data_IF_854582678157
#
_entry.id   IF_854582678157
#
_cell.length_a   1.000
_cell.length_b   1.000
_cell.length_c   1.000
_cell.angle_alpha   90.00
_cell.angle_beta   90.00
_cell.angle_gamma   90.00
#
_symmetry.space_group_name_H-M   'P 1'
#
loop_
_entity.id
_entity.type
_entity.pdbx_description
1 polymer ?
#
# COMPACT_ATOMS: atom_id res chain seq x y z
N UNK A 1 11.98 -8.14 -0.40
CA UNK A 1 11.51 -8.88 -1.30
C UNK A 1 12.29 -8.61 -2.12
N UNK A 2 12.97 -9.80 -3.48
CA UNK A 2 14.17 -9.27 -4.36
C UNK A 2 13.67 -8.88 -5.59
N UNK A 3 11.99 -9.30 -5.53
CA UNK A 3 11.48 -8.82 -7.17
C UNK A 3 10.54 -9.96 -7.72
N UNK A 4 11.38 -11.11 -6.45
CA UNK A 4 10.67 -12.78 -7.20
C UNK A 4 12.25 -12.74 -9.18
N UNK A 5 11.33 -13.06 -9.90
CA UNK A 5 11.79 -13.40 -11.32
C UNK A 5 12.02 -12.08 -12.03
N UNK A 6 11.35 -11.17 -11.52
CA UNK A 6 11.39 -9.60 -11.91
C UNK A 6 12.51 -9.08 -11.32
N UNK A 7 13.65 -9.03 -11.09
CA UNK A 7 14.86 -9.20 -9.97
C UNK A 7 14.92 -7.82 -9.94
N UNK A 8 14.82 -7.03 -8.71
CA UNK A 8 15.49 -5.96 -8.26
C UNK A 8 16.93 -5.71 -8.74
N UNK A 9 16.80 -4.15 -9.10
CA UNK A 9 18.30 -4.04 -10.32
C UNK A 9 18.67 -2.85 -8.33
N UNK A 10 20.24 -3.01 -8.45
CA UNK A 10 21.38 -2.41 -7.53
C UNK A 10 20.47 -1.90 -6.27
N UNK A 11 19.94 -0.22 -6.95
CA UNK A 11 19.65 0.53 -5.50
C UNK A 11 18.42 -0.27 -5.27
N UNK A 12 17.46 -0.70 -5.70
CA UNK A 12 16.01 -1.57 -5.58
C UNK A 12 16.71 -2.26 -4.40
N UNK A 13 17.70 -3.39 -5.26
CA UNK A 13 18.16 -4.68 -4.06
C UNK A 13 18.46 -4.32 -2.77
N UNK A 14 19.68 -3.00 -2.84
CA UNK A 14 19.87 -2.93 -1.43
C UNK A 14 19.07 -2.42 -0.50
N UNK A 15 17.78 -1.76 -0.94
CA UNK A 15 17.17 -1.01 -0.31
C UNK A 15 15.76 -1.84 -0.03
N UNK A 16 15.62 -2.79 -0.72
CA UNK A 16 14.31 -3.98 0.13
C UNK A 16 14.53 -4.34 1.19
N UNK A 17 15.21 -4.11 2.12
CA UNK A 17 15.36 -4.92 3.43
C UNK A 17 14.12 -3.79 4.41
N UNK A 18 13.37 -2.42 3.91
CA UNK A 18 12.25 -1.53 3.72
C UNK A 18 10.75 -1.64 3.19
N UNK A 19 11.05 -2.63 2.55
CA UNK A 19 9.99 -3.17 1.70
C UNK A 19 8.40 -4.32 2.52
N UNK A 20 9.22 -4.15 4.18
CA UNK A 20 8.59 -4.65 5.21
C UNK A 20 8.09 -3.06 6.06
N UNK A 21 8.10 -2.02 5.41
CA UNK A 21 7.58 -0.82 5.89
C UNK A 21 6.13 -0.40 6.23
N UNK A 22 5.66 -0.86 5.45
CA UNK A 22 4.45 -0.60 5.45
C UNK A 22 3.68 -1.91 6.64
N UNK A 23 4.03 -3.09 6.96
CA UNK A 23 3.67 -3.39 8.06
C UNK A 23 4.50 -2.81 8.95
N UNK A 24 5.51 -2.36 9.43
CA UNK A 24 6.31 -1.76 10.51
C UNK A 24 5.20 -0.92 10.87
N UNK A 25 4.82 0.11 10.02
CA UNK A 25 4.07 1.26 10.18
C UNK A 25 2.73 0.83 10.93
N UNK A 26 2.10 -0.15 10.43
CA UNK A 26 0.60 -0.35 10.80
C UNK A 26 1.09 -1.19 12.70
N UNK A 27 2.24 -1.81 12.13
CA UNK A 27 2.45 -1.98 13.82
C UNK A 27 2.71 -0.72 14.72
N UNK A 28 2.92 0.13 13.91
CA UNK A 28 3.50 1.49 15.03
C UNK A 28 2.02 2.03 15.28
N UNK A 29 1.25 2.06 14.57
CA UNK A 29 -0.03 2.43 14.58
C UNK A 29 -0.83 2.08 15.81
N UNK A 30 -0.98 1.01 15.29
CA UNK A 30 -1.62 -0.28 16.25
C UNK A 30 -1.21 0.13 18.04
N UNK A 31 0.33 0.29 17.78
CA UNK A 31 0.47 0.39 19.69
C UNK A 31 0.38 1.90 19.68
N UNK A 32 0.25 3.18 19.33
CA UNK A 32 -0.37 4.20 19.37
C UNK A 32 -1.83 4.05 19.62
N UNK A 33 -2.44 3.57 19.06
CA UNK A 33 -4.02 3.75 19.22
C UNK A 33 -4.63 2.97 20.37
N UNK A 34 -3.76 1.79 21.13
CA UNK A 34 -3.89 1.15 22.54
C UNK A 34 -3.06 2.13 23.45
N UNK A 35 -2.09 2.69 23.26
CA UNK A 35 -1.06 3.75 24.08
C UNK A 35 -2.09 4.70 24.85
N UNK A 36 -2.59 5.48 24.17
CA UNK A 36 -3.68 6.64 23.66
C UNK A 36 -4.95 6.27 23.95
N UNK A 37 -5.71 5.10 24.13
CA UNK A 37 -6.68 4.56 24.68
C UNK A 37 -7.76 4.89 23.62
N UNK A 38 -7.49 4.68 22.44
CA UNK A 38 -8.84 5.48 21.57
C UNK A 38 -9.46 4.05 21.83
N UNK A 39 -10.98 4.55 21.70
CA UNK A 39 -11.94 3.38 22.01
C UNK A 39 -12.08 3.08 20.73
N UNK A 40 -11.72 1.92 20.11
CA UNK A 40 -12.12 1.47 18.46
C UNK A 40 -11.71 -0.15 18.60
N UNK A 41 -12.48 -0.91 18.02
CA UNK A 41 -11.92 -1.95 17.92
C UNK A 41 -11.44 -2.76 16.53
N UNK A 42 -9.79 -2.54 17.18
CA UNK A 42 -8.61 -2.81 15.94
C UNK A 42 -8.65 -4.16 15.68
N UNK A 43 -8.53 -4.58 14.33
CA UNK A 43 -8.25 -5.73 13.58
C UNK A 43 -6.59 -5.23 12.73
N UNK A 44 -5.38 -5.52 13.58
CA UNK A 44 -4.01 -5.88 12.57
C UNK A 44 -3.80 -6.86 11.84
N UNK A 45 -3.71 -6.76 10.54
CA UNK A 45 -3.61 -7.67 9.62
C UNK A 45 -2.07 -7.47 9.24
N UNK A 46 -1.37 -8.44 9.14
CA UNK A 46 0.07 -8.33 8.86
C UNK A 46 0.22 -9.07 7.46
N UNK A 47 0.44 -8.57 6.25
CA UNK A 47 0.98 -9.34 5.49
C UNK A 47 2.02 -9.70 4.68
N UNK A 48 2.89 -10.89 5.42
CA UNK A 48 4.28 -11.00 5.55
C UNK A 48 4.52 -12.31 4.37
N UNK A 49 5.23 -11.79 3.76
CA UNK A 49 5.65 -13.03 2.36
C UNK A 49 6.59 -12.68 2.30
N UNK A 50 7.71 -13.90 1.88
CA UNK A 50 9.22 -13.74 1.12
C UNK A 50 8.90 -13.73 -0.51
N UNK A 51 9.10 -12.80 -1.12
CA UNK A 51 9.48 -13.05 -2.29
C UNK A 51 10.73 -13.29 -3.10
N UNK A 52 11.20 -14.31 -3.49
CA UNK A 52 12.61 -14.18 -3.70
C UNK A 52 12.85 -15.56 -4.85
N UNK A 53 13.77 -16.01 -5.56
CA UNK A 53 14.07 -16.22 -6.75
C UNK A 53 14.20 -18.10 -5.75
N UNK A 54 13.57 -18.63 -6.41
CA UNK A 54 13.27 -20.20 -6.40
C UNK A 54 11.99 -21.09 -7.08
N UNK A 55 12.66 -22.53 -6.76
CA UNK A 55 11.76 -23.19 -8.14
C UNK A 55 10.25 -22.90 -7.48
N UNK A 56 9.67 -22.02 -6.71
CA UNK A 56 8.29 -22.06 -6.28
C UNK A 56 7.86 -20.71 -6.76
N UNK A 57 8.27 -19.70 -6.95
CA UNK A 57 8.54 -18.59 -7.78
C UNK A 57 7.50 -18.48 -8.23
N UNK A 58 6.31 -17.42 -8.25
CA UNK A 58 5.49 -17.23 -9.66
C UNK A 58 6.70 -16.59 -10.99
N UNK A 59 6.11 -16.46 -12.15
CA UNK A 59 6.73 -16.38 -13.28
C UNK A 59 5.36 -14.96 -14.08
N UNK A 60 6.40 -14.13 -14.53
CA UNK A 60 5.48 -13.83 -15.62
C UNK A 60 4.75 -14.61 -16.52
N UNK A 61 3.41 -14.05 -16.61
CA UNK A 61 2.35 -14.96 -16.99
C UNK A 61 1.53 -16.17 -15.96
N UNK A 62 1.99 -16.32 -15.16
CA UNK A 62 1.31 -17.19 -14.48
C UNK A 62 0.06 -16.53 -14.18
N UNK A 63 -0.99 -17.13 -13.70
CA UNK A 63 -2.30 -17.14 -12.97
C UNK A 63 -2.64 -17.25 -11.70
N UNK A 64 -3.13 -16.48 -10.69
CA UNK A 64 -3.32 -16.59 -9.54
C UNK A 64 -4.76 -16.59 -9.11
N UNK A 65 -5.54 -17.45 -8.29
CA UNK A 65 -6.23 -17.23 -7.90
C UNK A 65 -6.75 -16.18 -6.33
N UNK A 66 -7.39 -15.05 -6.60
CA UNK A 66 -7.27 -14.65 -5.36
C UNK A 66 -8.30 -14.67 -4.56
N UNK A 67 -8.19 -14.51 -2.53
CA UNK A 67 -9.00 -14.90 -1.81
C UNK A 67 -10.55 -14.61 -2.41
N UNK A 68 -10.69 -13.59 -2.91
CA UNK A 68 -12.13 -12.89 -3.91
C UNK A 68 -12.54 -13.96 -4.47
N UNK A 69 -12.20 -14.83 -5.27
CA UNK A 69 -12.62 -15.49 -6.44
C UNK A 69 -11.54 -15.26 -7.70
N UNK A 70 -11.48 -13.90 -8.06
CA UNK A 70 -10.84 -13.70 -9.09
C UNK A 70 -9.47 -14.27 -9.76
N UNK A 71 -9.16 -14.49 -10.94
CA UNK A 71 -8.30 -14.44 -11.87
C UNK A 71 -7.25 -13.41 -11.75
N UNK A 72 -6.28 -13.59 -11.42
CA UNK A 72 -5.27 -12.58 -11.39
C UNK A 72 -3.74 -13.16 -12.04
N UNK A 73 -3.63 -12.25 -13.28
CA UNK A 73 -2.45 -12.91 -14.55
C UNK A 73 -1.09 -11.90 -13.93
N UNK A 74 0.20 -12.14 -13.67
CA UNK A 74 1.28 -11.96 -13.11
C UNK A 74 1.81 -11.12 -14.24
N UNK A 75 1.64 -10.36 -14.52
CA UNK A 75 2.64 -8.93 -15.45
C UNK A 75 4.04 -8.84 -14.79
N UNK A 76 3.81 -8.85 -13.80
CA UNK A 76 5.25 -8.37 -13.15
C UNK A 76 5.53 -8.83 -11.77
N UNK A 77 6.66 -10.15 -11.80
CA UNK A 77 6.75 -10.39 -9.96
C UNK A 77 7.12 -9.67 -8.71
N UNK A 78 7.84 -8.66 -9.18
CA UNK A 78 7.84 -7.44 -7.95
C UNK A 78 6.59 -6.51 -7.84
N UNK A 79 5.77 -7.14 -8.26
CA UNK A 79 4.56 -6.18 -8.23
C UNK A 79 3.24 -6.99 -7.23
N UNK A 80 4.19 -8.22 -5.80
CA UNK A 80 3.46 -9.27 -5.33
C UNK A 80 2.78 -8.79 -4.06
N UNK A 81 3.39 -7.24 -3.41
CA UNK A 81 2.99 -6.84 -2.25
C UNK A 81 1.45 -6.49 -2.36
N UNK A 82 0.78 -6.05 -4.13
CA UNK A 82 -0.90 -5.85 -3.75
C UNK A 82 -1.57 -7.09 -3.95
N UNK A 83 -0.50 -8.20 -4.20
CA UNK A 83 -1.14 -9.17 -4.45
C UNK A 83 -2.02 -9.73 -3.13
N UNK A 84 -1.10 -10.02 -2.11
CA UNK A 84 -1.06 -10.41 -0.57
C UNK A 84 -2.13 -9.01 0.28
N UNK A 85 -1.91 -7.52 -0.14
CA UNK A 85 -2.97 -6.68 0.39
C UNK A 85 -4.20 -6.54 -0.67
N UNK A 86 -4.30 -7.85 -1.87
CA UNK A 86 -6.57 -7.73 -2.15
C UNK A 86 -6.35 -8.76 -1.14
N UNK A 87 -5.70 -9.90 -0.80
CA UNK A 87 -6.33 -10.98 -0.28
C UNK A 87 -6.47 -10.18 1.37
N UNK A 88 -5.96 -9.48 1.98
CA UNK A 88 -5.78 -9.20 2.83
C UNK A 88 -7.07 -8.18 3.32
N UNK A 89 -6.94 -7.34 2.38
CA UNK A 89 -8.67 -6.37 2.26
C UNK A 89 -9.63 -7.29 1.74
N UNK A 90 -9.65 -8.46 1.85
CA UNK A 90 -11.03 -8.72 1.21
C UNK A 90 -10.93 -9.85 2.38
N UNK A 91 -10.15 -10.04 2.64
CA UNK A 91 -10.28 -10.56 4.45
C UNK A 91 -11.14 -9.95 5.55
N UNK A 92 -10.46 -8.66 5.60
CA UNK A 92 -11.12 -7.26 6.18
C UNK A 92 -12.85 -7.12 5.91
N UNK A 93 -12.39 -6.98 4.85
CA UNK A 93 -14.21 -6.86 4.36
C UNK A 93 -15.02 -7.43 4.51
N UNK A 94 -15.22 -8.81 4.63
CA UNK A 94 -15.51 -9.94 5.28
C UNK A 94 -16.36 -9.82 6.32
N UNK A 95 -15.53 -8.82 7.61
CA UNK A 95 -16.15 -8.74 8.75
C UNK A 95 -16.88 -7.20 8.72
N UNK A 96 -16.98 -6.33 7.36
CA UNK A 96 -17.54 -5.41 7.24
C UNK A 96 -17.50 -4.50 8.15
N UNK A 97 -16.12 -3.99 8.34
CA UNK A 97 -15.48 -2.53 8.90
C UNK A 97 -16.00 -1.17 8.42
N UNK A 98 -16.21 -0.43 9.59
CA UNK A 98 -16.45 0.77 9.22
C UNK A 98 -15.48 1.66 8.48
N UNK A 99 -14.46 0.80 8.39
CA UNK A 99 -12.95 1.43 7.70
C UNK A 99 -11.93 0.58 7.43
N UNK A 100 -11.07 0.38 6.20
CA UNK A 100 -10.11 -0.36 6.22
C UNK A 100 -8.32 0.97 5.75
N UNK A 101 -7.78 0.67 6.46
CA UNK A 101 -6.56 1.15 6.08
C UNK A 101 -5.29 0.66 6.05
N UNK A 102 -4.46 0.63 4.55
CA UNK A 102 -3.54 -0.52 4.39
C UNK A 102 -2.25 0.60 4.12
N UNK A 103 -1.26 0.44 4.64
CA UNK A 103 -0.37 0.94 4.36
C UNK A 103 1.11 -0.18 3.80
N UNK A 104 1.90 0.15 2.80
CA UNK A 104 2.87 -0.55 1.80
C UNK A 104 3.80 0.66 1.05
N UNK A 105 4.93 0.13 1.31
CA UNK A 105 5.89 0.25 0.33
C UNK A 105 5.79 0.05 -0.91
N UNK A 106 4.35 0.44 -1.72
CA UNK A 106 4.26 -0.29 -2.94
C UNK A 106 4.67 0.22 -3.90
N UNK A 107 5.19 1.32 -4.72
CA UNK A 107 5.73 1.41 -5.83
C UNK A 107 6.94 2.46 -5.77
N UNK A 108 7.53 2.26 -7.11
CA UNK A 108 8.31 3.50 -7.21
C UNK A 108 7.66 4.71 -7.67
N UNK A 109 6.45 4.92 -8.77
CA UNK A 109 5.41 5.64 -8.80
C UNK A 109 5.53 6.38 -7.75
N UNK A 110 4.59 6.30 -6.84
CA UNK A 110 4.66 7.25 -5.75
C UNK A 110 5.55 8.02 -5.61
N UNK A 111 7.00 7.33 -5.29
CA UNK A 111 7.90 7.99 -5.00
C UNK A 111 8.68 9.38 -6.01
N UNK A 112 8.51 8.71 -7.00
CA UNK A 112 8.83 9.55 -8.50
C UNK A 112 7.90 10.81 -8.56
N UNK A 113 6.64 10.59 -8.12
CA UNK A 113 5.56 11.92 -8.12
C UNK A 113 5.47 12.51 -7.01
N UNK A 114 5.59 12.48 -5.51
CA UNK A 114 6.00 12.83 -3.96
C UNK A 114 7.36 13.48 -3.87
N UNK A 115 8.14 12.42 -4.19
CA UNK A 115 9.62 12.26 -3.64
C UNK A 115 9.47 11.12 -2.37
N UNK A 116 10.68 10.99 -1.53
CA UNK A 116 10.99 10.08 -0.72
C UNK A 116 9.92 10.49 1.02
N UNK A 117 9.56 11.65 1.23
CA UNK A 117 9.25 12.30 2.51
C UNK A 117 7.83 12.58 2.52
N UNK A 118 6.87 12.46 1.42
CA UNK A 118 5.54 12.57 1.55
C UNK A 118 5.07 11.35 1.11
N UNK A 119 4.25 10.99 1.78
CA UNK A 119 3.30 9.41 1.26
C UNK A 119 2.35 10.01 0.60
N UNK A 120 2.15 9.16 -0.53
CA UNK A 120 0.61 9.84 -1.36
C UNK A 120 -0.44 8.85 -0.85
N UNK A 121 -1.70 9.07 -0.82
CA UNK A 121 -2.54 7.94 -0.22
C UNK A 121 -3.66 8.43 -1.37
N UNK A 122 -4.66 7.39 -1.50
CA UNK A 122 -5.97 7.02 -2.51
C UNK A 122 -7.01 6.77 -1.28
N UNK A 123 -8.12 7.14 -1.68
CA UNK A 123 -9.52 7.28 -0.55
C UNK A 123 -10.62 7.18 -1.37
N UNK A 124 -11.10 5.59 -1.40
CA UNK A 124 -12.70 5.81 -1.79
C UNK A 124 -14.02 6.85 -1.78
N UNK A 125 -13.94 7.52 -0.68
CA UNK A 125 -14.19 8.36 0.69
C UNK A 125 -13.60 9.68 0.12
N UNK A 126 -14.61 11.12 -0.24
CA UNK A 126 -13.64 12.64 -0.31
C UNK A 126 -14.04 12.98 0.95
N UNK A 127 -15.02 12.58 2.04
CA UNK A 127 -15.03 13.13 3.48
C UNK A 127 -13.93 12.15 4.04
N UNK A 128 -13.73 11.44 4.00
CA UNK A 128 -12.87 10.87 4.73
C UNK A 128 -11.37 11.23 4.28
N UNK A 129 -11.03 11.27 2.85
CA UNK A 129 -10.10 12.02 2.01
C UNK A 129 -9.78 13.03 2.83
N UNK A 130 -10.66 14.18 2.84
CA UNK A 130 -10.47 15.51 3.62
C UNK A 130 -9.92 15.74 5.21
N UNK A 131 -10.65 14.59 5.89
CA UNK A 131 -10.60 14.37 7.29
C UNK A 131 -9.15 14.17 7.11
N UNK A 132 -8.40 13.33 6.64
CA UNK A 132 -6.93 13.14 6.46
C UNK A 132 -6.46 13.77 6.51
N UNK A 133 -6.48 14.70 5.14
CA UNK A 133 -5.80 15.78 4.86
C UNK A 133 -5.40 16.46 5.92
N UNK A 134 -6.49 17.20 6.83
CA UNK A 134 -6.82 17.98 7.63
C UNK A 134 -5.93 17.50 9.28
N UNK A 135 -5.77 16.22 9.30
CA UNK A 135 -4.55 15.81 10.55
C UNK A 135 -3.97 15.77 9.89
N UNK A 136 -3.22 15.55 8.89
CA UNK A 136 -2.07 15.61 8.36
C UNK A 136 -1.19 17.11 8.56
N UNK A 137 -2.30 18.04 8.49
CA UNK A 137 -1.58 19.37 8.47
C UNK A 137 -1.49 19.54 9.73
N UNK A 138 -2.35 19.31 10.73
CA UNK A 138 -2.41 19.36 12.22
C UNK A 138 -1.26 18.52 13.10
N UNK A 139 -0.77 17.33 12.44
CA UNK A 139 0.13 16.98 13.03
C UNK A 139 1.63 17.14 12.52
N UNK A 140 1.65 17.99 11.50
CA UNK A 140 3.23 18.02 10.61
C UNK A 140 3.49 16.38 10.30
N UNK A 141 2.53 15.44 9.67
CA UNK A 141 2.73 14.10 9.37
C UNK A 141 2.06 14.03 7.86
N UNK A 142 3.39 14.90 6.93
CA UNK A 142 2.38 14.92 5.50
C UNK A 142 1.90 13.87 4.78
N UNK A 143 0.93 13.65 4.04
CA UNK A 143 -0.04 13.20 3.41
C UNK A 143 -0.75 13.30 2.28
N UNK A 144 -0.36 13.17 0.89
CA UNK A 144 -1.00 13.57 -0.29
C UNK A 144 -2.27 13.20 -0.88
N UNK A 145 -3.25 13.65 -1.14
CA UNK A 145 -4.40 12.14 -2.10
C UNK A 145 -3.56 12.30 -3.75
N UNK A 146 -3.90 11.21 -4.00
CA UNK A 146 -3.87 11.26 -5.28
C UNK A 146 -5.08 10.41 -5.61
N UNK A 147 -5.50 10.64 -7.07
CA UNK A 147 -6.61 10.16 -7.86
C UNK A 147 -7.09 8.97 -7.93
N UNK A 148 -8.00 8.21 -7.77
CA UNK A 148 -8.76 6.82 -7.90
C UNK A 148 -9.30 7.03 -9.82
N UNK A 149 -8.82 7.66 -10.63
CA UNK A 149 -8.53 7.57 -12.05
C UNK A 149 -9.49 6.46 -12.74
N UNK A 150 -10.65 6.36 -12.48
CA UNK A 150 -11.19 5.04 -13.34
C UNK A 150 -11.41 4.76 -14.77
N UNK A 151 -10.90 5.60 -15.32
CA UNK A 151 -10.10 5.10 -16.64
C UNK A 151 -9.03 4.30 -16.90
N UNK A 152 -8.04 4.64 -15.98
CA UNK A 152 -6.71 3.70 -15.73
C UNK A 152 -6.90 2.35 -15.66
N UNK A 153 -8.57 1.95 -15.19
CA UNK A 153 -8.66 0.54 -14.84
C UNK A 153 -8.79 -0.06 -15.82
N UNK A 154 -8.92 0.24 -17.29
CA UNK A 154 -8.85 -0.26 -18.82
C UNK A 154 -7.11 -0.86 -18.80
N UNK A 155 -6.27 -0.36 -17.99
CA UNK A 155 -4.77 -0.96 -17.97
C UNK A 155 -4.21 -1.62 -17.43
N UNK A 156 -5.13 -2.60 -16.64
CA UNK A 156 -5.23 -3.51 -15.95
C UNK A 156 -5.68 -4.61 -16.76
N UNK A 157 -6.56 -4.64 -17.94
CA UNK A 157 -6.90 -5.44 -18.79
C UNK A 157 -6.47 -7.01 -18.92
N UNK A 158 -6.35 -7.83 -18.57
CA UNK A 158 -5.69 -9.47 -19.22
C UNK A 158 -6.79 -9.66 -20.02
N UNK A 159 -6.13 -10.24 -20.98
CA UNK A 159 -7.07 -11.69 -22.23
C UNK A 159 -6.80 -13.05 -21.86
N UNK A 160 -6.56 -13.28 -20.16
CA UNK A 160 -6.30 -14.46 -20.00
C UNK A 160 -7.23 -14.49 -18.94
N UNK A 161 -7.09 -13.52 -18.06
CA UNK A 161 -7.52 -13.70 -16.18
C UNK A 161 -8.25 -12.76 -16.21
N UNK A 162 -9.25 -11.92 -15.16
CA UNK A 162 -10.10 -11.22 -15.03
C UNK A 162 -9.54 -9.87 -14.78
N UNK A 163 -7.65 -10.11 -14.39
CA UNK A 163 -7.27 -8.79 -14.97
C UNK A 163 -5.53 -8.68 -14.29
N UNK A 164 -4.69 -8.02 -14.51
CA UNK A 164 -3.11 -8.24 -14.24
C UNK A 164 -2.84 -7.24 -13.27
N UNK A 165 -1.86 -7.98 -12.31
CA UNK A 165 -1.03 -7.12 -11.89
C UNK A 165 -0.86 -6.13 -11.23
N UNK A 166 -0.15 -5.45 -12.85
CA UNK A 166 0.20 -4.18 -13.22
C UNK A 166 0.04 -3.61 -14.69
N UNK A 167 -0.28 -2.21 -14.53
CA UNK A 167 -0.70 -1.76 -15.70
C UNK A 167 0.09 -1.78 -16.81
N UNK A 168 -0.50 -2.10 -18.17
CA UNK A 168 -0.09 -1.76 -19.59
C UNK A 168 0.73 -0.67 -19.97
N UNK A 169 1.06 0.47 -18.83
CA UNK A 169 1.82 1.71 -19.21
C UNK A 169 2.73 1.91 -17.86
N UNK A 170 3.77 2.72 -18.27
CA UNK A 170 4.62 3.08 -17.66
C UNK A 170 4.38 4.45 -17.17
N UNK A 171 3.48 4.86 -17.18
CA UNK A 171 2.60 6.28 -16.64
C UNK A 171 1.68 6.00 -15.73
N UNK A 172 1.37 6.72 -14.20
CA UNK A 172 0.40 6.48 -13.57
C UNK A 172 0.06 4.98 -12.23
N UNK A 173 1.24 4.61 -12.50
CA UNK A 173 2.18 3.05 -11.68
C UNK A 173 1.35 3.40 -10.58
N UNK A 174 1.04 4.96 -9.55
CA UNK A 174 0.71 4.16 -8.15
C UNK A 174 -0.98 4.49 -8.48
N UNK A 175 -1.59 4.96 -9.13
CA UNK A 175 -2.62 5.13 -9.61
C UNK A 175 -3.05 3.63 -10.04
N UNK A 176 -2.42 3.19 -11.04
CA UNK A 176 -3.11 1.46 -11.47
C UNK A 176 -3.16 0.64 -10.06
N UNK A 177 -2.37 0.77 -9.25
CA UNK A 177 -1.77 0.01 -8.09
C UNK A 177 -3.24 0.26 -6.79
N UNK A 178 -3.46 1.46 -6.73
CA UNK A 178 -4.49 1.75 -6.29
C UNK A 178 -5.74 1.14 -6.68
N UNK A 179 -5.92 1.47 -7.78
CA UNK A 179 -7.30 0.94 -8.05
C UNK A 179 -7.04 -0.58 -8.51
N UNK A 180 -5.92 -1.35 -8.42
CA UNK A 180 -6.05 -2.69 -8.51
C UNK A 180 -6.41 -3.17 -7.20
N UNK A 181 -6.43 -2.65 -5.81
CA UNK A 181 -6.08 -2.46 -4.73
C UNK A 181 -7.76 -2.31 -4.15
N UNK A 182 -8.58 -1.66 -4.87
CA UNK A 182 -9.80 -0.88 -4.48
C UNK A 182 -10.61 -2.30 -5.05
N UNK A 183 -10.66 -2.70 -5.81
CA UNK A 183 -11.40 -3.83 -6.75
C UNK A 183 -11.79 -4.63 -5.44
N UNK A 184 -10.91 -4.90 -4.35
CA UNK A 184 -10.98 -5.79 -3.32
C UNK A 184 -11.53 -5.01 -2.47
N UNK A 185 -11.62 -3.56 -1.97
CA UNK A 185 -12.19 -3.08 -0.76
C UNK A 185 -14.05 -3.11 -0.93
N UNK A 186 -14.24 -3.59 -2.02
CA UNK A 186 -15.90 -3.21 -2.62
C UNK A 186 -16.46 -1.63 -2.40
N UNK A 187 -16.88 -2.23 -1.36
CA UNK A 187 -18.46 -0.78 -0.86
C UNK A 187 -17.87 -0.46 0.45
N UNK A 188 -16.70 -1.71 0.97
CA UNK A 188 -15.98 -0.79 2.60
C UNK A 188 -15.56 0.72 2.42
N UNK A 189 -15.51 1.54 3.08
CA UNK A 189 -14.97 2.74 3.09
C UNK A 189 -13.22 2.20 3.39
N UNK A 190 -11.91 2.94 2.32
CA UNK A 190 -10.79 2.63 2.37
C UNK A 190 -9.78 3.31 2.04
N UNK A 191 -8.92 3.27 2.89
CA UNK A 191 -7.36 4.37 2.35
C UNK A 191 -6.93 3.81 2.29
N UNK A 192 -6.11 3.61 1.34
CA UNK A 192 -4.62 3.06 0.93
C UNK A 192 -3.32 4.03 0.90
N UNK A 193 -2.44 3.94 1.77
CA UNK A 193 -1.04 4.95 1.73
C UNK A 193 0.13 3.95 1.33
N UNK A 194 0.98 4.58 -0.09
CA UNK A 194 1.59 4.58 0.15
C UNK A 194 3.23 5.51 -0.17
N UNK A 195 3.93 4.82 0.40
CA UNK A 195 4.71 5.37 1.28
C UNK A 195 6.55 4.90 1.09
N UNK A 196 7.46 5.39 1.59
CA UNK A 196 8.90 5.27 1.41
C UNK A 196 9.14 4.44 2.67
N UNK A 197 8.39 4.78 3.63
CA UNK A 197 9.72 4.09 4.95
C UNK A 197 10.77 4.21 5.42
N UNK A 198 11.34 4.91 4.66
CA UNK A 198 12.81 5.13 4.26
C UNK A 198 13.27 6.47 4.60
N UNK A 199 14.36 7.29 5.79
CA UNK A 199 14.68 8.57 5.12
C UNK A 199 16.27 8.45 5.01
N UNK A 200 17.01 9.13 4.27
CA UNK A 200 18.30 9.22 3.94
C UNK A 200 18.66 10.20 5.03
N UNK A 201 19.80 10.16 5.97
CA UNK A 201 20.63 10.97 6.65
C UNK A 201 20.21 13.05 6.06
N UNK A 202 20.23 13.24 6.77
CA UNK A 202 20.47 15.02 6.16
C UNK A 202 19.12 15.89 6.76
N UNK A 203 17.87 15.38 7.30
CA UNK A 203 17.12 16.65 7.56
C UNK A 203 16.55 16.40 9.38
N UNK A 204 16.00 15.17 9.90
CA UNK A 204 15.50 15.26 10.74
C UNK A 204 16.72 14.55 12.12
N UNK A 205 17.15 13.47 11.51
CA UNK A 205 17.45 12.67 12.45
C UNK A 205 19.23 12.76 11.61
N UNK A 206 20.17 12.38 12.67
CA UNK A 206 21.50 12.03 12.14
C UNK A 206 21.70 10.73 11.48
N UNK A 207 20.64 9.91 11.09
CA UNK A 207 20.85 8.31 10.54
C UNK A 207 19.75 8.01 9.22
N UNK A 208 20.35 7.46 8.50
CA UNK A 208 19.89 6.83 7.54
C UNK A 208 18.76 5.32 8.06
N UNK A 209 17.31 5.36 7.74
CA UNK A 209 16.99 4.27 8.44
C UNK A 209 15.22 4.15 8.15
N UNK A 210 14.92 3.27 8.95
CA UNK A 210 13.43 3.31 8.82
C UNK A 210 12.97 4.54 9.44
N UNK A 211 11.70 4.95 8.51
CA UNK A 211 10.69 5.88 9.17
C UNK A 211 9.44 5.88 8.95
N UNK A 212 8.93 6.60 10.16
CA UNK A 212 7.38 6.39 10.32
C UNK A 212 6.69 7.74 9.59
N UNK A 213 5.88 7.20 8.87
CA UNK A 213 5.47 7.95 7.74
C UNK A 213 3.69 7.71 8.11
N UNK A 214 2.65 9.18 8.31
CA UNK A 214 1.05 8.56 7.96
C UNK A 214 0.97 8.42 9.59
N UNK A 215 1.39 7.71 10.25
CA UNK A 215 0.63 7.08 11.56
C UNK A 215 0.59 8.15 12.82
N UNK A 216 1.17 9.26 12.49
CA UNK A 216 0.32 10.71 13.66
C UNK A 216 -0.54 10.74 13.08
N UNK A 217 -0.67 10.92 11.73
CA UNK A 217 -1.92 11.88 10.93
C UNK A 217 -2.97 10.86 11.05
N UNK A 218 -3.03 9.88 11.07
CA UNK A 218 -4.30 8.23 11.18
C UNK A 218 -4.44 8.36 12.53
N UNK A 219 -3.58 9.16 13.28
CA UNK A 219 -3.83 8.55 14.88
C UNK A 219 -4.65 9.86 15.72
N UNK A 220 -4.54 11.30 14.66
CA UNK A 220 -5.17 12.28 14.58
C UNK A 220 -6.65 12.04 14.67
N UNK A 221 -6.58 11.30 13.20
CA UNK A 221 -7.68 11.13 12.12
C UNK A 221 -8.78 10.20 13.02
N UNK A 222 -8.36 9.27 13.36
CA UNK A 222 -8.92 7.83 14.23
C UNK A 222 -9.74 8.57 15.42
N UNK A 223 -8.89 9.76 16.46
CA UNK A 223 -9.61 10.15 17.13
C UNK A 223 -10.72 11.05 17.13
N UNK A 224 -11.36 11.59 15.78
CA UNK A 224 -11.86 12.44 14.92
C UNK A 224 -13.28 11.29 14.17
N UNK A 225 -12.50 10.39 14.05
CA UNK A 225 -13.23 9.37 13.35
C UNK A 225 -14.82 8.77 13.83
#
# INVERSE_FOLDING_TARGET
DTGGLNIKTGTGMSLMKKDMGGAANCIGLAKLVSDVGIQIDLHLLLCLVENSISKKSMRPSDIVKSREGSFVEIGDTDAEGRLILADAITYASESKPDLIVDMATLTGASRVAMGIEVPSFFCNDDDLAMKLIDSSKRTGDPLWQLPLWDNYSNQLNSEHADFKNIGNSVFGGAITAALFLQKFAKNTPWIHIDLMAWTRANKYSSYEGGEAMGIRALLDFFKRF
#
